data_IF_294550599532
#
_entry.id   IF_294550599532
#
_cell.length_a   1.000
_cell.length_b   1.000
_cell.length_c   1.000
_cell.angle_alpha   90.00
_cell.angle_beta   90.00
_cell.angle_gamma   90.00
#
_symmetry.space_group_name_H-M   'P 1'
#
loop_
_entity.id
_entity.type
_entity.pdbx_description
1 polymer ?
#
# COMPACT_ATOMS: atom_id res chain seq x y z
N UNK A 1 8.30 48.00 34.20
CA UNK A 1 8.19 46.00 33.70
C UNK A 1 7.55 45.78 32.31
N UNK A 2 6.42 47.21 32.10
CA UNK A 2 5.63 46.75 30.66
C UNK A 2 7.07 46.83 29.22
N UNK A 3 7.80 47.49 29.45
CA UNK A 3 8.92 47.70 28.34
C UNK A 3 10.29 46.57 28.05
N UNK A 4 10.19 45.85 28.60
CA UNK A 4 10.83 44.36 28.35
C UNK A 4 10.33 42.99 28.19
N UNK A 5 8.91 43.18 28.14
CA UNK A 5 8.20 42.02 27.44
C UNK A 5 7.93 42.56 26.27
N UNK A 6 8.12 43.93 25.99
CA UNK A 6 8.04 44.65 24.31
C UNK A 6 9.00 43.52 23.55
N UNK A 7 10.44 44.00 24.69
CA UNK A 7 11.65 43.67 23.64
C UNK A 7 11.67 42.08 23.27
N UNK A 8 11.27 41.50 24.53
CA UNK A 8 11.84 39.55 24.11
C UNK A 8 10.26 39.32 22.97
N UNK A 9 9.37 40.25 23.16
CA UNK A 9 8.29 39.86 21.80
C UNK A 9 9.00 40.15 20.39
N UNK A 10 9.61 41.16 20.59
CA UNK A 10 10.01 41.55 18.86
C UNK A 10 11.20 40.81 18.82
N UNK A 11 11.94 40.17 19.73
CA UNK A 11 13.32 39.94 19.58
C UNK A 11 12.55 37.95 18.98
N UNK A 12 11.91 37.38 19.37
CA UNK A 12 11.09 36.09 18.64
C UNK A 12 10.30 36.79 17.71
N UNK A 13 10.32 38.07 16.79
CA UNK A 13 9.94 37.79 15.78
C UNK A 13 11.01 38.20 14.54
N UNK A 14 12.26 38.17 15.14
CA UNK A 14 13.42 38.10 13.86
C UNK A 14 13.95 37.41 14.46
N UNK A 15 14.44 35.98 14.79
CA UNK A 15 14.29 34.99 14.53
C UNK A 15 14.27 33.82 13.33
N UNK A 16 15.56 33.92 12.18
CA UNK A 16 14.82 33.29 10.70
C UNK A 16 14.42 32.36 11.00
N UNK A 17 13.20 31.96 10.59
CA UNK A 17 12.61 30.62 10.62
C UNK A 17 13.66 30.01 9.72
N UNK A 18 14.01 29.46 10.24
CA UNK A 18 14.93 27.66 9.77
C UNK A 18 14.08 27.32 8.80
N UNK A 19 13.95 27.44 7.58
CA UNK A 19 12.96 26.63 6.62
C UNK A 19 13.28 25.29 6.69
N UNK A 20 12.10 24.69 7.66
CA UNK A 20 12.03 23.41 7.98
C UNK A 20 12.03 22.71 6.08
N UNK A 21 13.63 21.90 5.80
CA UNK A 21 13.44 21.19 5.27
C UNK A 21 12.35 20.56 4.52
N UNK A 22 11.61 20.86 3.69
CA UNK A 22 10.73 20.17 3.44
C UNK A 22 11.57 18.52 2.96
N UNK A 23 11.13 17.65 4.09
CA UNK A 23 11.37 16.27 3.93
C UNK A 23 10.03 16.24 2.90
N UNK A 24 9.73 15.95 1.90
CA UNK A 24 9.13 15.69 1.15
C UNK A 24 8.81 14.27 1.25
N UNK A 25 7.85 13.88 2.07
CA UNK A 25 7.64 12.30 2.58
C UNK A 25 7.00 11.47 1.60
N UNK A 26 7.78 10.50 0.88
CA UNK A 26 7.30 10.03 -0.16
C UNK A 26 5.80 9.91 -0.09
N UNK A 27 5.24 9.79 -1.14
CA UNK A 27 3.36 10.00 -0.91
C UNK A 27 2.91 7.91 -0.98
N UNK A 28 2.11 8.27 -0.66
CA UNK A 28 1.53 6.81 0.00
C UNK A 28 0.45 6.36 -1.18
N UNK A 29 0.33 5.72 -1.92
CA UNK A 29 -1.02 5.12 -2.77
C UNK A 29 -1.55 3.46 -1.70
N UNK A 30 -3.13 3.52 -1.22
CA UNK A 30 -3.36 2.36 -0.49
C UNK A 30 -4.47 2.16 -1.69
N UNK A 31 -4.65 0.86 -1.86
CA UNK A 31 -5.19 0.29 -2.54
C UNK A 31 -5.82 -1.27 -1.75
N UNK A 32 -7.56 -0.90 -1.18
CA UNK A 32 -8.23 -1.87 -0.73
C UNK A 32 -8.51 -3.19 -1.71
N UNK A 33 -9.00 -4.16 -1.15
CA UNK A 33 -9.71 -5.30 -1.58
C UNK A 33 -10.89 -5.38 -2.07
N UNK A 34 -11.44 -6.71 -2.33
CA UNK A 34 -13.00 -6.72 -2.23
C UNK A 34 -13.94 -6.25 -0.89
N UNK A 35 -14.71 -6.05 -1.11
CA UNK A 35 -15.48 -4.96 -0.32
C UNK A 35 -15.08 -3.88 0.55
N UNK A 36 -14.23 -3.53 0.09
CA UNK A 36 -13.14 -2.00 0.55
C UNK A 36 -12.79 -2.88 2.21
N UNK A 37 -12.55 -1.66 2.95
CA UNK A 37 -11.86 -1.03 3.82
C UNK A 37 -12.41 -0.84 4.93
N UNK A 38 -13.17 -1.19 6.35
CA UNK A 38 -13.96 -0.67 6.77
C UNK A 38 -13.18 0.53 7.40
N UNK A 39 -13.60 0.96 8.75
CA UNK A 39 -12.95 1.98 10.13
C UNK A 39 -12.32 1.18 10.50
N UNK A 40 -12.18 -0.04 10.81
CA UNK A 40 -11.45 -0.78 11.63
C UNK A 40 -10.51 -1.64 11.09
N UNK A 41 -10.19 -1.48 10.04
CA UNK A 41 -9.20 -1.87 9.06
C UNK A 41 -7.47 -1.09 9.25
N UNK A 42 -6.56 -2.18 9.38
CA UNK A 42 -5.35 -1.28 9.12
C UNK A 42 -5.34 -0.32 7.91
N UNK A 43 -5.35 -0.61 7.02
CA UNK A 43 -5.29 0.57 5.87
C UNK A 43 -6.14 1.68 5.84
N UNK A 44 -7.31 1.73 6.67
CA UNK A 44 -8.04 3.13 6.93
C UNK A 44 -7.15 3.47 8.17
N UNK A 45 -6.96 3.20 9.05
CA UNK A 45 -6.10 3.13 9.85
C UNK A 45 -4.39 3.63 9.36
N UNK A 46 -4.16 3.33 8.94
CA UNK A 46 -2.69 3.72 8.10
C UNK A 46 -2.72 5.01 7.18
N UNK A 47 -3.85 4.87 6.40
CA UNK A 47 -4.55 6.48 5.50
C UNK A 47 -3.89 7.99 6.70
N UNK A 48 -5.34 7.43 7.81
CA UNK A 48 -5.37 8.35 9.00
C UNK A 48 -3.86 9.07 9.39
N UNK A 49 -2.84 7.57 9.83
CA UNK A 49 -1.46 7.96 10.49
C UNK A 49 -0.62 8.72 9.77
N UNK A 50 -0.76 8.41 8.16
CA UNK A 50 0.08 8.67 7.28
C UNK A 50 0.02 9.95 7.00
N UNK A 51 -1.30 10.63 7.01
CA UNK A 51 -2.11 11.91 5.93
C UNK A 51 -1.30 13.09 7.18
N UNK A 52 -0.75 13.26 8.14
CA UNK A 52 0.23 14.16 8.81
C UNK A 52 1.37 14.40 8.17
N UNK A 53 1.99 13.51 7.43
CA UNK A 53 3.19 13.94 7.25
C UNK A 53 3.75 13.70 5.29
N UNK A 54 2.53 12.84 4.97
CA UNK A 54 2.37 11.96 3.75
C UNK A 54 1.57 12.40 3.04
N UNK A 55 1.62 12.64 2.14
CA UNK A 55 0.34 12.64 0.61
C UNK A 55 0.26 11.36 0.36
N UNK A 56 -1.51 11.06 1.25
CA UNK A 56 -1.82 9.69 0.86
C UNK A 56 -2.90 9.94 0.20
N UNK A 57 -2.82 8.91 -1.33
CA UNK A 57 -3.75 8.52 -1.71
C UNK A 57 -5.07 7.22 -1.75
N UNK A 58 -6.02 7.42 -1.00
CA UNK A 58 -6.55 5.90 -0.74
C UNK A 58 -7.91 5.78 -1.38
N UNK A 59 -8.12 5.60 -2.78
CA UNK A 59 -9.10 5.76 -3.35
C UNK A 59 -10.19 4.78 -3.30
N UNK A 60 -11.56 5.10 -3.19
CA UNK A 60 -12.48 4.06 -2.93
C UNK A 60 -12.65 3.41 -4.72
N UNK A 61 -12.54 2.37 -4.59
CA UNK A 61 -12.25 1.35 -5.86
C UNK A 61 -14.04 1.36 -6.23
N UNK A 62 -13.85 1.36 -7.36
CA UNK A 62 -15.56 1.28 -7.81
C UNK A 62 -16.40 -0.23 -7.22
N UNK A 63 -17.83 0.13 -7.16
CA UNK A 63 -18.19 -1.37 -6.99
C UNK A 63 -17.39 -2.15 -6.12
N UNK A 64 -16.96 -2.10 -4.83
CA UNK A 64 -16.11 -3.19 -4.06
C UNK A 64 -16.91 -4.04 -3.99
N UNK A 65 -18.33 -4.62 -3.48
CA UNK A 65 -19.22 -5.48 -3.47
C UNK A 65 -19.08 -6.37 -5.00
N UNK A 66 -19.15 -6.15 -6.28
CA UNK A 66 -18.97 -6.87 -7.69
C UNK A 66 -17.59 -6.08 -8.02
N UNK A 67 -16.51 -6.21 -8.13
CA UNK A 67 -15.74 -5.42 -8.68
C UNK A 67 -15.16 -5.67 -10.03
N UNK A 68 -14.85 -4.86 -10.84
CA UNK A 68 -14.31 -5.39 -12.37
C UNK A 68 -12.87 -4.82 -12.56
N UNK A 69 -12.28 -5.61 -13.06
CA UNK A 69 -10.58 -5.43 -13.28
C UNK A 69 -10.49 -4.15 -13.84
N UNK A 70 -10.89 -3.90 -15.13
CA UNK A 70 -10.97 -2.91 -16.32
C UNK A 70 -11.68 -1.10 -15.50
N UNK A 71 -12.25 -1.11 -14.44
CA UNK A 71 -12.95 -0.44 -13.80
C UNK A 71 -11.86 0.38 -13.05
N UNK A 72 -11.42 -0.97 -12.09
CA UNK A 72 -10.35 -0.65 -10.80
C UNK A 72 -8.71 0.09 -11.66
N UNK A 73 -8.53 -0.74 -12.39
CA UNK A 73 -7.69 -0.55 -13.48
C UNK A 73 -7.56 0.87 -13.96
N UNK A 74 -8.34 1.10 -14.27
CA UNK A 74 -8.89 2.85 -14.57
C UNK A 74 -8.48 3.63 -13.39
N UNK A 75 -9.55 3.32 -12.56
CA UNK A 75 -8.75 4.10 -11.06
C UNK A 75 -7.30 4.30 -10.59
N UNK A 76 -6.93 3.01 -10.61
CA UNK A 76 -5.27 2.66 -10.05
C UNK A 76 -4.31 4.09 -10.57
N UNK A 77 -4.97 3.39 -12.35
CA UNK A 77 -3.85 4.76 -13.63
C UNK A 77 -4.48 6.29 -13.17
N UNK A 78 -5.48 6.47 -12.92
CA UNK A 78 -5.85 7.78 -12.54
C UNK A 78 -5.63 8.31 -10.92
N UNK A 79 -5.74 7.17 -10.26
CA UNK A 79 -4.83 7.82 -8.66
C UNK A 79 -3.42 7.85 -8.79
N UNK A 80 -2.80 7.02 -9.32
CA UNK A 80 -1.10 7.40 -9.55
C UNK A 80 -0.71 8.72 -10.78
N UNK A 81 -1.95 8.93 -11.49
CA UNK A 81 -1.16 10.47 -12.31
C UNK A 81 -0.84 11.28 -11.38
N UNK A 82 0.41 11.86 -12.45
CA UNK A 82 0.90 13.26 -11.57
C UNK A 82 1.67 12.81 -10.36
N UNK A 83 1.97 11.65 -9.70
CA UNK A 83 3.36 11.34 -8.96
C UNK A 83 4.48 11.15 -9.74
N UNK A 84 5.72 11.65 -8.94
CA UNK A 84 7.05 11.45 -9.29
C UNK A 84 7.35 9.58 -9.88
N UNK A 85 7.65 9.77 -11.13
CA UNK A 85 8.10 7.91 -11.16
C UNK A 85 9.20 7.54 -10.35
N UNK A 86 8.88 6.50 -9.74
CA UNK A 86 10.06 6.18 -9.23
C UNK A 86 9.77 6.26 -7.62
N UNK A 87 8.91 7.63 -7.20
CA UNK A 87 8.99 8.35 -6.33
C UNK A 87 7.67 8.23 -5.09
N UNK A 88 6.69 7.42 -5.08
CA UNK A 88 5.83 6.69 -4.60
C UNK A 88 6.01 5.56 -3.88
N UNK A 89 5.16 5.10 -2.56
CA UNK A 89 5.02 3.56 -2.23
C UNK A 89 3.97 3.23 -2.48
N UNK A 90 3.54 1.94 -3.11
CA UNK A 90 2.14 1.62 -3.00
C UNK A 90 2.00 0.50 -2.17
N UNK A 91 0.67 0.36 -1.87
CA UNK A 91 0.64 -0.91 -0.62
C UNK A 91 -0.70 -1.54 -1.13
N UNK A 92 -0.97 -3.15 -1.61
CA UNK A 92 -2.17 -3.28 -2.14
C UNK A 92 -2.14 -4.41 -0.84
N UNK A 93 -3.60 -5.42 -0.63
CA UNK A 93 -4.43 -5.76 0.23
C UNK A 93 -5.28 -6.71 -0.37
N UNK A 94 -5.17 -7.81 -0.31
CA UNK A 94 -6.21 -8.86 -0.80
C UNK A 94 -6.21 -8.68 -2.57
N UNK A 95 -7.21 -9.06 -3.14
CA UNK A 95 -7.66 -8.48 -4.51
C UNK A 95 -6.47 -7.78 -4.87
N UNK A 96 -6.77 -6.56 -4.38
CA UNK A 96 -5.07 -5.36 -5.17
C UNK A 96 -4.18 -5.58 -5.23
N UNK A 97 -3.70 -7.02 -4.78
CA UNK A 97 -2.92 -7.37 -4.85
C UNK A 97 -3.08 -8.06 -6.41
N UNK A 98 -3.93 -9.09 -6.92
CA UNK A 98 -4.21 -9.64 -8.15
C UNK A 98 -4.47 -8.51 -9.04
N UNK A 99 -5.31 -7.69 -8.86
CA UNK A 99 -5.31 -5.97 -9.58
C UNK A 99 -3.89 -5.48 -9.95
N UNK A 100 -3.10 -5.34 -9.12
CA UNK A 100 -1.12 -4.64 -9.40
C UNK A 100 -0.47 -5.68 -10.43
N UNK A 101 -0.80 -7.07 -10.17
CA UNK A 101 -0.53 -7.64 -11.44
C UNK A 101 -0.62 -7.85 -12.34
N UNK A 102 -2.16 -7.99 -12.34
CA UNK A 102 -2.69 -7.28 -14.00
C UNK A 102 -1.98 -6.12 -14.51
N UNK A 103 -1.94 -5.02 -13.60
CA UNK A 103 -1.61 -3.66 -14.54
C UNK A 103 -0.03 -4.06 -14.37
N UNK A 104 0.76 -4.60 -14.28
CA UNK A 104 2.12 -5.10 -14.38
C UNK A 104 2.17 -5.95 -15.54
N UNK A 105 1.60 -6.17 -16.20
CA UNK A 105 1.28 -7.20 -17.08
C UNK A 105 1.02 -6.99 -18.59
N UNK A 106 0.58 -4.79 -17.82
CA UNK A 106 -0.19 -4.36 -19.03
C UNK A 106 1.46 -3.16 -19.95
N UNK A 107 1.41 -3.17 -20.76
CA UNK A 107 1.96 -1.46 -21.67
C UNK A 107 2.01 -0.63 -19.93
N UNK A 108 3.25 -0.13 -19.96
CA UNK A 108 3.00 0.97 -19.06
C UNK A 108 2.43 2.18 -19.09
N UNK A 109 1.45 2.73 -18.30
CA UNK A 109 0.54 3.61 -18.43
C UNK A 109 0.52 4.61 -17.49
N UNK A 110 2.24 5.15 -17.23
CA UNK A 110 2.13 6.20 -15.75
C UNK A 110 3.35 5.93 -14.76
N UNK A 111 3.44 6.66 -13.84
CA UNK A 111 4.66 7.04 -12.72
C UNK A 111 4.80 5.02 -12.72
N UNK A 112 5.91 4.26 -11.97
CA UNK A 112 5.99 3.54 -11.44
C UNK A 112 6.26 3.17 -9.86
N UNK A 113 5.97 2.88 -8.95
CA UNK A 113 6.23 2.95 -7.50
C UNK A 113 7.98 2.79 -7.09
N UNK A 114 8.14 3.32 -6.42
CA UNK A 114 9.91 3.55 -5.80
C UNK A 114 9.50 1.63 -4.73
N UNK A 115 8.38 1.21 -4.05
CA UNK A 115 8.13 0.42 -3.33
C UNK A 115 6.45 -0.41 -3.35
N UNK A 116 6.65 -1.54 -3.38
CA UNK A 116 5.43 -2.14 -3.56
C UNK A 116 5.32 -3.18 -2.33
N UNK A 117 4.28 -3.17 -1.52
CA UNK A 117 3.73 -3.82 -0.48
C UNK A 117 2.48 -4.85 -0.75
N UNK A 118 2.79 -6.06 -1.07
CA UNK A 118 1.57 -7.12 -1.01
C UNK A 118 1.05 -7.50 0.16
N UNK A 119 -0.02 -7.61 0.28
CA UNK A 119 -0.33 -8.16 1.72
C UNK A 119 -1.50 -9.15 1.73
N UNK A 120 -1.32 -10.09 1.57
CA UNK A 120 -2.95 -11.68 2.30
C UNK A 120 -3.26 -11.60 0.55
N UNK A 121 -2.59 -11.55 -0.71
CA UNK A 121 -3.47 -11.85 -2.02
C UNK A 121 -4.03 -13.17 -1.70
N UNK A 122 -5.63 -13.35 -2.67
CA UNK A 122 -6.38 -14.91 -2.23
C UNK A 122 -5.27 -15.49 -3.23
N UNK A 123 -5.81 -16.73 -2.87
CA UNK A 123 -5.71 -17.89 -4.11
C UNK A 123 -5.65 -17.32 -5.47
N UNK A 124 -4.76 -17.88 -6.03
CA UNK A 124 -4.33 -17.72 -7.51
C UNK A 124 -5.85 -18.84 -8.37
N UNK A 125 -6.29 -19.50 -7.64
CA UNK A 125 -7.43 -20.14 -7.77
C UNK A 125 -8.51 -20.29 -6.73
N UNK A 126 -8.94 -19.21 -6.68
CA UNK A 126 -9.98 -18.77 -5.60
C UNK A 126 -11.12 -19.14 -6.85
N UNK A 127 -12.24 -20.08 -6.49
CA UNK A 127 -13.10 -19.82 -6.92
C UNK A 127 -14.48 -18.77 -6.03
N UNK A 128 -14.50 -17.74 -6.93
CA UNK A 128 -15.51 -16.60 -6.34
C UNK A 128 -16.45 -15.95 -7.71
N UNK A 129 -17.11 -16.27 -7.84
CA UNK A 129 -17.87 -15.60 -9.15
C UNK A 129 -17.35 -14.15 -9.21
N UNK A 130 -17.58 -13.21 -8.26
CA UNK A 130 -17.46 -11.79 -7.96
C UNK A 130 -15.78 -11.55 -8.34
N UNK A 131 -15.10 -12.15 -8.25
CA UNK A 131 -14.21 -12.26 -8.45
C UNK A 131 -13.03 -13.26 -9.45
N UNK A 132 -14.03 -13.79 -10.70
CA UNK A 132 -13.76 -13.62 -11.81
C UNK A 132 -12.58 -13.13 -12.70
N UNK A 133 -12.85 -11.39 -12.77
CA UNK A 133 -11.86 -10.45 -14.00
C UNK A 133 -10.61 -10.89 -13.13
N UNK A 134 -10.29 -11.11 -11.91
CA UNK A 134 -9.36 -11.09 -11.34
C UNK A 134 -8.54 -12.02 -10.94
N UNK A 135 -8.72 -13.35 -11.44
CA UNK A 135 -8.36 -14.70 -10.75
C UNK A 135 -8.49 -15.50 -12.17
N UNK A 136 -7.21 -16.43 -12.45
CA UNK A 136 -6.20 -15.95 -11.78
C UNK A 136 -5.05 -15.28 -12.49
N UNK A 137 -4.56 -14.36 -11.28
CA UNK A 137 -3.79 -13.02 -11.80
C UNK A 137 -2.46 -13.73 -12.48
N UNK A 138 -2.04 -12.63 -13.33
CA UNK A 138 -0.65 -12.79 -13.96
C UNK A 138 0.54 -13.21 -13.00
N UNK A 139 1.34 -14.26 -13.15
CA UNK A 139 2.47 -14.60 -12.42
C UNK A 139 3.71 -14.56 -13.46
N UNK A 140 3.75 -13.42 -13.95
CA UNK A 140 5.71 -12.80 -14.05
C UNK A 140 6.16 -12.22 -13.39
N UNK A 141 7.10 -12.57 -12.66
CA UNK A 141 8.18 -11.77 -12.35
C UNK A 141 9.09 -10.82 -12.65
N UNK A 142 8.99 -10.85 -13.75
CA UNK A 142 9.83 -10.00 -14.60
C UNK A 142 8.83 -8.72 -14.55
N UNK A 143 7.93 -8.91 -14.99
CA UNK A 143 6.53 -7.44 -15.33
C UNK A 143 6.79 -7.21 -14.25
N UNK A 144 6.34 -7.82 -12.86
CA UNK A 144 6.23 -7.42 -11.40
C UNK A 144 8.24 -6.89 -10.90
N UNK A 145 9.36 -7.38 -11.81
CA UNK A 145 10.45 -6.44 -10.93
C UNK A 145 10.41 -5.22 -12.30
N UNK A 146 10.09 -5.45 -13.31
CA UNK A 146 10.39 -3.67 -14.23
C UNK A 146 9.19 -2.52 -13.64
N UNK A 147 7.97 -2.76 -13.05
CA UNK A 147 6.97 -2.20 -12.50
C UNK A 147 7.11 -1.62 -10.99
N UNK A 148 8.21 -1.68 -10.45
CA UNK A 148 8.69 -1.03 -9.19
C UNK A 148 9.62 -1.49 -8.99
N UNK A 149 10.48 -0.13 -8.22
CA UNK A 149 11.74 -0.32 -7.90
C UNK A 149 12.44 -1.17 -6.54
N UNK A 150 11.22 -2.41 -6.13
CA UNK A 150 11.12 -2.93 -5.20
C UNK A 150 9.92 -3.36 -4.85
N UNK A 151 9.66 -4.92 -4.69
CA UNK A 151 8.75 -5.47 -4.23
C UNK A 151 8.39 -6.49 -3.00
N UNK A 152 8.04 -6.43 -2.18
CA UNK A 152 7.79 -7.38 -0.97
C UNK A 152 6.51 -7.81 -0.49
N UNK A 153 6.18 -9.17 -0.11
CA UNK A 153 5.22 -9.63 0.18
C UNK A 153 5.00 -10.35 1.45
N UNK A 154 4.04 -9.59 1.79
CA UNK A 154 3.99 -9.60 3.58
C UNK A 154 2.00 -10.71 3.73
N UNK A 155 2.26 -12.10 3.71
CA UNK A 155 1.24 -13.02 4.06
C UNK A 155 1.32 -13.47 5.37
N UNK A 156 0.17 -14.31 5.85
CA UNK A 156 0.05 -15.42 6.91
C UNK A 156 0.17 -17.10 6.22
N UNK A 157 0.54 -17.86 7.15
CA UNK A 157 0.49 -19.39 6.93
C UNK A 157 -1.08 -19.93 7.03
N UNK A 158 -2.15 -19.04 7.48
CA UNK A 158 -3.46 -19.68 7.97
C UNK A 158 -3.90 -19.03 7.48
N UNK A 159 -4.35 -18.38 6.34
CA UNK A 159 -4.99 -17.28 5.65
C UNK A 159 -6.00 -18.62 4.81
N UNK A 160 -7.07 -18.17 4.95
CA UNK A 160 -8.50 -19.37 4.64
C UNK A 160 -9.02 -18.59 2.99
N UNK A 161 -8.57 -17.47 2.57
CA UNK A 161 -8.39 -17.24 1.49
C UNK A 161 -7.99 -17.58 0.22
N UNK A 162 -6.27 -18.08 0.90
CA UNK A 162 -5.21 -18.90 -0.06
C UNK A 162 -4.39 -20.14 0.97
N UNK A 163 -5.20 -20.88 0.94
CA UNK A 163 -5.12 -22.32 1.95
C UNK A 163 -3.89 -22.87 1.05
N UNK A 164 -3.37 -22.88 0.49
CA UNK A 164 -2.00 -23.48 -0.11
C UNK A 164 -0.86 -22.51 0.12
N UNK A 165 -0.93 -21.16 0.69
CA UNK A 165 -0.30 -20.48 0.84
C UNK A 165 0.77 -18.94 0.00
N UNK A 166 0.37 -17.90 0.50
CA UNK A 166 0.60 -17.14 -0.25
C UNK A 166 2.47 -16.97 -0.55
N UNK A 167 3.25 -17.03 0.17
CA UNK A 167 4.53 -17.64 -0.12
C UNK A 167 4.85 -18.72 -1.05
N UNK A 168 3.69 -19.84 -1.38
CA UNK A 168 4.31 -20.67 -2.53
C UNK A 168 3.23 -19.92 -3.38
N UNK A 169 2.42 -19.78 -3.65
CA UNK A 169 1.45 -19.22 -4.35
C UNK A 169 2.11 -17.87 -5.37
N UNK A 170 2.62 -17.20 -4.54
CA UNK A 170 3.41 -16.02 -4.99
C UNK A 170 4.61 -15.44 -4.76
N UNK A 171 5.03 -15.63 -3.87
CA UNK A 171 6.54 -15.70 -3.35
C UNK A 171 7.28 -16.16 -4.09
N UNK A 172 6.90 -17.56 -4.09
CA UNK A 172 8.18 -18.03 -4.68
C UNK A 172 8.07 -17.88 -6.36
N UNK A 173 7.13 -18.00 -7.01
CA UNK A 173 6.77 -17.89 -8.65
C UNK A 173 7.29 -16.23 -8.62
N UNK A 174 7.26 -15.17 -8.09
CA UNK A 174 7.64 -14.02 -8.69
C UNK A 174 8.64 -13.74 -7.71
N UNK A 175 9.65 -14.26 -7.41
CA UNK A 175 10.99 -14.80 -6.71
C UNK A 175 10.67 -13.26 -5.95
N UNK A 176 9.79 -13.11 -5.17
CA UNK A 176 9.40 -11.81 -4.00
C UNK A 176 10.21 -12.33 -2.56
N UNK A 177 11.08 -11.08 -1.88
CA UNK A 177 10.82 -11.19 -0.51
C UNK A 177 10.04 -11.61 0.34
N UNK A 178 9.44 -12.35 0.77
CA UNK A 178 8.30 -12.84 1.82
C UNK A 178 8.34 -12.63 3.17
N UNK A 179 7.31 -12.37 4.13
CA UNK A 179 7.32 -12.48 4.97
C UNK A 179 6.27 -12.96 5.78
N UNK A 180 5.96 -14.23 6.63
CA UNK A 180 5.11 -15.13 6.48
C UNK A 180 4.94 -14.52 8.36
N UNK A 181 3.48 -14.40 8.60
CA UNK A 181 3.19 -13.91 9.53
C UNK A 181 2.46 -15.42 10.46
N UNK A 182 3.05 -15.94 11.07
CA UNK A 182 1.81 -17.13 12.59
C UNK A 182 0.75 -16.89 12.86
N UNK A 183 -0.22 -17.43 12.27
CA UNK A 183 -1.74 -17.18 12.83
C UNK A 183 -2.27 -15.96 12.69
N UNK A 184 -1.63 -15.35 11.36
CA UNK A 184 -2.24 -13.90 10.98
C UNK A 184 -3.55 -13.70 10.43
N UNK A 185 -4.06 -14.72 9.57
CA UNK A 185 -5.60 -15.05 8.99
C UNK A 185 -5.19 -14.45 7.53
N UNK A 186 -6.42 -13.61 7.38
CA UNK A 186 -6.36 -12.94 6.08
C UNK A 186 -5.89 -11.27 6.40
N UNK A 187 -5.07 -10.90 7.38
CA UNK A 187 -3.95 -9.92 7.46
C UNK A 187 -5.20 -8.64 7.85
N UNK A 188 -6.77 -8.96 8.20
CA UNK A 188 -7.81 -7.66 7.86
C UNK A 188 -8.19 -7.51 9.75
N UNK A 189 -9.44 -6.66 9.71
CA UNK A 189 -10.06 -6.32 11.25
C UNK A 189 -10.66 -7.81 11.87
N UNK A 190 -11.07 -8.93 11.12
CA UNK A 190 -11.63 -9.67 11.50
C UNK A 190 -10.46 -10.35 12.01
N UNK A 191 -9.88 -10.77 11.74
CA UNK A 191 -8.20 -11.41 12.52
C UNK A 191 -7.51 -10.73 13.46
N UNK A 192 -7.79 -9.29 13.27
CA UNK A 192 -7.27 -8.77 14.52
C UNK A 192 -6.17 -7.78 14.32
N UNK A 193 -6.58 -7.56 12.94
CA UNK A 193 -5.28 -6.37 11.99
C UNK A 193 -6.58 -4.92 12.23
N UNK A 194 -6.31 -4.57 13.00
CA UNK A 194 -6.71 -2.77 12.85
C UNK A 194 -5.49 -1.81 12.95
N UNK A 195 -5.03 -1.34 14.18
CA UNK A 195 -3.49 -0.58 14.29
C UNK A 195 -2.71 -1.74 13.59
N UNK A 196 -1.76 -1.30 12.75
CA UNK A 196 -0.60 -2.26 12.46
C UNK A 196 0.76 -1.20 12.26
N UNK A 197 1.62 -1.00 13.50
CA UNK A 197 2.51 0.37 13.22
C UNK A 197 3.61 -0.48 12.45
N UNK A 198 3.52 -1.73 12.24
CA UNK A 198 4.49 -2.48 10.91
C UNK A 198 4.83 -1.74 9.66
N UNK A 199 3.67 -1.53 9.13
CA UNK A 199 3.31 -0.90 8.31
C UNK A 199 3.35 0.60 8.13
N UNK A 200 3.11 1.03 8.74
CA UNK A 200 3.33 2.61 9.75
C UNK A 200 4.87 2.97 9.40
N UNK A 201 5.36 2.02 10.05
CA UNK A 201 7.02 2.37 9.72
C UNK A 201 7.83 1.70 8.47
N UNK A 202 7.05 0.91 7.97
CA UNK A 202 7.84 0.97 6.51
C UNK A 202 7.33 1.87 5.60
N UNK A 203 6.42 2.45 5.42
CA UNK A 203 6.04 3.56 4.80
C UNK A 203 7.09 4.51 4.86
N UNK A 204 7.22 4.98 6.52
CA UNK A 204 7.92 6.42 6.88
C UNK A 204 9.37 6.24 6.63
N UNK A 205 9.66 4.73 6.10
CA UNK A 205 11.62 4.88 6.44
C UNK A 205 11.46 3.81 4.69
N UNK A 206 11.95 5.11 3.91
CA UNK A 206 12.10 4.20 2.48
C UNK A 206 13.51 3.27 2.86
N UNK A 207 14.49 2.84 3.36
CA UNK A 207 15.44 2.14 3.13
C UNK A 207 15.29 0.63 4.13
N UNK A 208 13.90 0.69 4.89
CA UNK A 208 13.49 0.09 6.26
C UNK A 208 12.85 -1.62 5.08
N UNK A 209 13.63 -2.71 5.81
CA UNK A 209 12.99 -4.02 5.02
C UNK A 209 11.27 -4.09 6.18
N UNK A 210 10.25 -5.00 5.47
CA UNK A 210 9.24 -5.05 6.57
C UNK A 210 9.55 -5.63 7.87
N UNK A 211 9.34 -4.96 8.56
CA UNK A 211 9.89 -5.27 10.90
C UNK A 211 8.33 -6.06 10.84
N UNK A 212 9.08 -7.47 11.18
CA UNK A 212 8.19 -8.46 11.78
C UNK A 212 8.02 -7.83 13.60
#
# INVERSE_FOLDING_TARGET
MLFLLALVEEARRRLPRVPRRATTTQPVVILHGWQGSGPEHWQTWLAGRLAADHEVRYPTLPDPDHPRLDAWLSTVDETVAGLPDGGFDLVCHSVAVALWLHRTARPATGPTPARVLLVAPPSPRLDEPELATFVPPPLDADAVRRAAGGTILVCADDDSYCPEGAAAAYGAPLKLPTTVIPGGGHLNADTGFGPWPAVERWCSRPNLAFPL
#
